data_IF_063348747233
#
_entry.id   IF_063348747233
#
_cell.length_a   1.000
_cell.length_b   1.000
_cell.length_c   1.000
_cell.angle_alpha   90.00
_cell.angle_beta   90.00
_cell.angle_gamma   90.00
#
_symmetry.space_group_name_H-M   'P 1'
#
loop_
_entity.id
_entity.type
_entity.pdbx_description
1 polymer ?
#
# COMPACT_ATOMS: atom_id res chain seq x y z
N UNK A 1 2.62 -34.51 -35.69
CA UNK A 1 3.67 -34.28 -35.91
C UNK A 1 3.97 -33.53 -33.91
N UNK A 2 4.85 -33.50 -33.42
CA UNK A 2 5.38 -33.63 -32.06
C UNK A 2 5.28 -32.26 -31.95
N UNK A 3 4.83 -31.40 -30.69
CA UNK A 3 4.70 -30.16 -30.13
C UNK A 3 5.22 -29.76 -28.96
N UNK A 4 5.59 -31.33 -28.32
CA UNK A 4 5.99 -31.09 -27.02
C UNK A 4 7.18 -29.75 -26.46
N UNK A 5 7.78 -29.55 -27.53
CA UNK A 5 8.90 -28.27 -26.69
C UNK A 5 7.99 -26.85 -27.11
N UNK A 6 6.83 -26.97 -27.40
CA UNK A 6 6.25 -25.36 -27.36
C UNK A 6 5.49 -25.13 -26.17
N UNK A 7 5.35 -26.48 -25.22
CA UNK A 7 3.84 -26.34 -24.37
C UNK A 7 5.04 -26.28 -23.11
N UNK A 8 6.12 -26.85 -23.25
CA UNK A 8 7.42 -26.80 -22.44
C UNK A 8 8.17 -25.38 -22.19
N UNK A 9 8.49 -25.15 -23.22
CA UNK A 9 8.55 -23.27 -23.22
C UNK A 9 8.06 -22.40 -22.29
N UNK A 10 6.69 -22.76 -22.87
CA UNK A 10 5.25 -21.35 -22.21
C UNK A 10 5.08 -22.38 -21.00
N UNK A 11 5.48 -23.41 -20.38
CA UNK A 11 4.71 -23.44 -18.93
C UNK A 11 6.27 -22.65 -18.01
N UNK A 12 7.82 -22.78 -18.35
CA UNK A 12 8.87 -21.76 -17.85
C UNK A 12 8.49 -20.54 -17.80
N UNK A 13 7.89 -20.40 -19.15
CA UNK A 13 7.55 -18.52 -19.01
C UNK A 13 6.52 -18.00 -18.83
N UNK A 14 5.32 -19.05 -18.11
CA UNK A 14 4.27 -19.03 -17.46
C UNK A 14 4.77 -19.04 -16.09
N UNK A 15 5.61 -19.84 -15.10
CA UNK A 15 6.40 -19.69 -14.34
C UNK A 15 7.20 -18.91 -14.10
N UNK A 16 8.05 -18.30 -14.34
CA UNK A 16 8.39 -16.82 -14.10
C UNK A 16 7.91 -15.59 -14.75
N UNK A 17 6.83 -15.54 -15.60
CA UNK A 17 6.16 -14.70 -15.26
C UNK A 17 5.21 -14.55 -13.68
N UNK A 18 4.68 -15.49 -13.32
CA UNK A 18 4.11 -16.20 -12.20
C UNK A 18 5.11 -15.20 -11.32
N UNK A 19 6.13 -15.28 -10.56
CA UNK A 19 7.32 -15.22 -9.83
C UNK A 19 7.78 -14.48 -9.89
N UNK A 20 8.08 -13.36 -11.00
CA UNK A 20 7.88 -12.26 -11.21
C UNK A 20 6.66 -11.24 -10.67
N UNK A 21 5.37 -11.53 -11.14
CA UNK A 21 4.40 -11.03 -10.37
C UNK A 21 4.35 -10.74 -8.78
N UNK A 22 4.46 -11.91 -8.23
CA UNK A 22 4.77 -12.31 -6.80
C UNK A 22 6.10 -11.66 -6.53
N UNK A 23 6.95 -11.86 -6.75
CA UNK A 23 8.13 -10.60 -5.98
C UNK A 23 7.61 -9.18 -6.05
N UNK A 24 7.17 -8.87 -7.36
CA UNK A 24 6.55 -6.98 -6.98
C UNK A 24 5.45 -6.98 -6.43
N UNK A 25 4.42 -7.80 -6.15
CA UNK A 25 3.29 -8.06 -4.84
C UNK A 25 4.40 -7.90 -3.79
N UNK A 26 4.92 -8.37 -3.31
CA UNK A 26 5.98 -8.65 -1.95
C UNK A 26 6.88 -7.21 -1.96
N UNK A 27 7.27 -6.88 -2.97
CA UNK A 27 8.04 -5.27 -2.63
C UNK A 27 7.35 -4.55 -2.62
N UNK A 28 5.99 -4.33 -3.31
CA UNK A 28 5.32 -3.59 -3.20
C UNK A 28 4.56 -3.31 -1.65
N UNK A 29 3.87 -4.66 -1.13
CA UNK A 29 3.72 -4.85 -0.02
C UNK A 29 4.11 -4.10 1.09
N UNK A 30 5.82 -4.61 0.87
CA UNK A 30 6.90 -4.40 2.07
C UNK A 30 6.97 -2.81 2.10
N UNK A 31 7.01 -2.16 1.01
CA UNK A 31 7.27 -0.29 0.23
C UNK A 31 6.20 0.11 1.16
N UNK A 32 4.69 -0.39 1.22
CA UNK A 32 3.37 0.03 1.67
C UNK A 32 3.48 -0.05 3.31
N UNK A 33 3.99 -0.98 3.69
CA UNK A 33 3.72 -1.32 4.92
C UNK A 33 4.65 -0.35 6.29
N UNK A 34 5.70 0.22 5.49
CA UNK A 34 7.26 0.81 5.64
C UNK A 34 6.42 2.24 5.23
N UNK A 35 5.66 2.56 4.48
CA UNK A 35 5.57 3.93 4.25
C UNK A 35 4.52 4.14 5.22
N UNK A 36 3.64 3.27 5.40
CA UNK A 36 2.29 3.36 6.61
C UNK A 36 3.14 4.03 8.19
N UNK A 37 4.37 2.86 8.08
CA UNK A 37 4.56 2.74 9.46
C UNK A 37 5.51 4.26 9.73
N UNK A 38 6.51 5.19 8.79
CA UNK A 38 6.81 6.25 8.64
C UNK A 38 6.00 7.08 8.47
N UNK A 39 4.46 7.50 8.13
CA UNK A 39 4.06 8.37 8.19
C UNK A 39 2.77 8.30 9.55
N UNK A 40 2.67 7.43 10.23
CA UNK A 40 2.27 7.07 11.44
C UNK A 40 3.30 7.77 12.31
N UNK A 41 4.86 7.46 12.13
CA UNK A 41 5.90 8.30 13.30
C UNK A 41 5.50 9.83 12.62
N UNK A 42 5.47 10.23 11.87
CA UNK A 42 5.50 11.73 11.62
C UNK A 42 4.55 12.64 11.89
N UNK A 43 3.44 11.54 12.11
CA UNK A 43 2.14 12.30 12.99
C UNK A 43 2.56 12.03 14.24
N UNK A 44 2.62 11.52 15.08
CA UNK A 44 2.98 10.95 16.63
C UNK A 44 4.20 12.24 17.05
N UNK A 45 5.06 12.36 16.29
CA UNK A 45 6.05 13.04 16.82
C UNK A 45 5.65 14.43 16.01
N UNK A 46 4.96 14.72 15.29
CA UNK A 46 4.52 16.55 14.81
C UNK A 46 3.59 16.71 15.95
N UNK A 47 2.53 15.75 16.85
CA UNK A 47 1.73 15.88 17.88
C UNK A 47 2.50 16.01 19.08
N UNK A 48 3.54 15.42 19.05
CA UNK A 48 4.60 15.57 20.36
C UNK A 48 4.92 16.96 20.46
N UNK A 49 5.54 17.65 18.89
CA UNK A 49 6.50 19.10 19.70
C UNK A 49 5.02 19.57 19.48
N UNK A 50 3.92 19.50 19.71
CA UNK A 50 2.95 20.68 19.53
C UNK A 50 2.11 21.29 18.36
N UNK A 51 2.63 20.44 17.29
CA UNK A 51 2.27 20.79 16.15
C UNK A 51 0.69 20.34 16.01
N UNK A 52 -0.44 21.62 15.72
CA UNK A 52 -2.18 20.85 15.26
C UNK A 52 -2.26 19.77 15.06
N UNK A 53 -3.28 19.16 15.40
CA UNK A 53 -3.49 17.67 15.05
C UNK A 53 -4.39 17.44 13.74
N UNK A 54 -4.69 18.70 13.18
CA UNK A 54 -5.05 18.65 11.88
C UNK A 54 -4.23 19.30 11.05
N UNK A 55 -2.90 19.96 11.03
CA UNK A 55 -1.40 20.14 10.54
C UNK A 55 -1.13 18.88 10.26
N UNK A 56 -0.65 18.07 11.86
CA UNK A 56 0.10 16.73 11.86
C UNK A 56 -0.48 16.02 10.74
N UNK A 57 -1.81 15.65 10.46
CA UNK A 57 -2.34 14.85 9.64
C UNK A 57 -2.28 15.28 8.28
N UNK A 58 -2.20 16.58 8.18
CA UNK A 58 -1.85 16.85 6.82
C UNK A 58 -0.45 16.09 6.33
N UNK A 59 0.25 16.82 7.41
CA UNK A 59 1.89 16.78 6.98
C UNK A 59 2.11 15.29 6.51
N UNK A 60 1.42 14.12 7.82
CA UNK A 60 1.26 12.65 7.49
C UNK A 60 0.63 12.35 6.14
N UNK A 61 -0.30 12.61 5.63
CA UNK A 61 -1.25 12.46 4.63
C UNK A 61 -0.13 13.12 3.23
N UNK A 62 0.47 13.70 3.39
CA UNK A 62 1.17 14.45 2.43
C UNK A 62 2.36 13.01 2.00
N UNK A 63 3.00 13.08 2.77
CA UNK A 63 4.23 12.14 2.82
C UNK A 63 3.73 10.98 2.09
N UNK A 64 2.43 10.00 2.95
CA UNK A 64 1.96 8.93 2.74
C UNK A 64 1.77 9.48 1.05
N UNK A 65 0.96 10.51 0.69
CA UNK A 65 0.63 10.79 -0.76
C UNK A 65 2.12 10.93 -1.53
N UNK A 66 2.90 11.25 -1.37
CA UNK A 66 4.27 11.50 -2.01
C UNK A 66 4.75 10.12 -2.22
N UNK A 67 5.21 9.11 -1.80
CA UNK A 67 5.47 7.99 -1.94
C UNK A 67 4.42 6.47 -2.36
N UNK A 68 2.98 6.85 -2.18
CA UNK A 68 2.39 6.20 -2.79
C UNK A 68 1.64 6.44 -4.13
N UNK A 69 1.90 7.56 -4.17
CA UNK A 69 1.35 7.88 -5.38
C UNK A 69 -0.82 8.26 -5.43
N UNK A 70 -0.80 8.38 -4.15
CA UNK A 70 -2.23 8.06 -3.77
C UNK A 70 -2.40 9.03 -2.33
N UNK A 71 -4.02 9.37 -2.35
CA UNK A 71 -4.25 10.06 -1.15
C UNK A 71 -4.27 8.80 0.08
N UNK A 72 -4.15 8.65 1.46
CA UNK A 72 -4.75 7.86 2.26
C UNK A 72 -6.00 7.88 2.27
N UNK A 73 -6.32 6.18 2.68
CA UNK A 73 -7.59 6.46 2.64
C UNK A 73 -8.09 6.77 4.19
N UNK A 74 -9.07 7.88 3.84
CA UNK A 74 -9.55 8.64 5.06
C UNK A 74 -11.00 7.42 4.85
N UNK A 75 -10.91 6.71 5.99
CA UNK A 75 -12.39 6.44 6.27
C UNK A 75 -13.13 7.42 6.85
N UNK A 76 -14.22 7.93 6.64
CA UNK A 76 -15.03 9.24 7.40
C UNK A 76 -15.54 8.42 8.74
N UNK A 77 -14.75 9.44 9.53
CA UNK A 77 -15.44 9.31 10.94
C UNK A 77 -16.62 10.03 10.98
N UNK A 78 -17.64 9.03 11.25
CA UNK A 78 -19.26 8.59 11.75
C UNK A 78 -19.82 8.16 10.74
N UNK A 79 -19.50 6.85 10.31
CA UNK A 79 -21.06 5.97 10.56
C UNK A 79 -20.94 4.99 11.57
N UNK A 80 -21.65 5.41 12.49
CA UNK A 80 -22.06 4.58 13.86
C UNK A 80 -23.07 3.31 13.25
N UNK A 81 -22.39 2.54 13.13
CA UNK A 81 -23.41 1.54 12.09
C UNK A 81 -24.65 1.13 12.91
N UNK A 82 -25.34 2.07 13.53
CA UNK A 82 -26.96 2.11 13.85
C UNK A 82 -27.76 1.75 13.07
N UNK A 83 -27.90 0.47 11.74
CA UNK A 83 -29.16 0.23 11.60
C UNK A 83 -30.40 0.18 12.32
N UNK A 84 -31.13 1.79 11.87
CA UNK A 84 -32.13 1.54 12.17
C UNK A 84 -33.22 1.01 11.14
N UNK A 85 -33.44 -0.25 12.15
CA UNK A 85 -34.69 -1.19 11.72
C UNK A 85 -36.11 0.19 11.47
#
# INVERSE_FOLDING_TARGET
MDEPELDSFKQIIDGLTHDLRREQLEQRGTLALLAARITGVIYQDAVAHGVPHALAQEMAGDFWSGEMGRPPCVMPEGDDGVLHE
#
